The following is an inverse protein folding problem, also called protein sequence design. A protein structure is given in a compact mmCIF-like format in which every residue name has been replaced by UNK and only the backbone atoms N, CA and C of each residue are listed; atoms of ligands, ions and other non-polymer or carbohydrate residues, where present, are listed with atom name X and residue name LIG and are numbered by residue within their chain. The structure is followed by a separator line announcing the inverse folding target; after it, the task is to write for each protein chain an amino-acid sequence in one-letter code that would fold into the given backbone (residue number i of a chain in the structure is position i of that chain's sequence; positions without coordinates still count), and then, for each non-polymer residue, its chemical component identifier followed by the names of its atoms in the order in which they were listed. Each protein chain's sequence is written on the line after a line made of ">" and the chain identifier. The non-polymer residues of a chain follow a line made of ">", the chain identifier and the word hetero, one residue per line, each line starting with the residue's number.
data_IF_274296421768
#
_entry.id   IF_274296421768
#
_cell.length_a   1.000
_cell.length_b   1.000
_cell.length_c   1.000
_cell.angle_alpha   90.00
_cell.angle_beta   90.00
_cell.angle_gamma   90.00
#
_symmetry.space_group_name_H-M   'P 1'
#
loop_
_entity.id
_entity.type
_entity.pdbx_description
1 polymer ?
#
# COMPACT_ATOMS: atom_id res chain seq x y z
N UNK A 1 -32.37 -8.08 5.70
CA UNK A 1 -30.99 -8.34 5.44
C UNK A 1 -30.54 -9.63 5.65
N UNK A 2 -31.15 -10.53 4.44
CA UNK A 2 -30.66 -12.20 4.69
C UNK A 2 -29.82 -13.07 4.18
N UNK A 3 -29.26 -13.31 5.88
CA UNK A 3 -27.83 -14.35 5.35
C UNK A 3 -27.79 -15.63 5.19
N UNK A 4 -27.17 -16.47 4.56
CA UNK A 4 -27.14 -18.27 4.69
C UNK A 4 -25.79 -18.55 5.19
N UNK A 5 -26.10 -19.64 5.94
CA UNK A 5 -24.79 -20.35 6.51
C UNK A 5 -25.29 -21.61 6.24
N UNK A 6 -23.97 -22.54 6.07
CA UNK A 6 -23.76 -24.17 5.58
C UNK A 6 -23.21 -24.70 6.80
N UNK A 7 -23.29 -26.03 7.39
CA UNK A 7 -22.72 -27.07 8.02
C UNK A 7 -22.89 -28.23 7.58
N UNK A 8 -22.02 -28.74 6.47
CA UNK A 8 -22.20 -29.86 6.00
C UNK A 8 -23.49 -29.70 5.00
N UNK A 9 -24.54 -30.66 5.00
CA UNK A 9 -25.67 -30.13 4.30
C UNK A 9 -27.05 -29.45 4.61
N UNK A 10 -26.48 -28.83 6.40
CA UNK A 10 -27.68 -28.30 6.40
C UNK A 10 -27.80 -26.58 6.04
N UNK A 11 -28.70 -25.88 6.15
CA UNK A 11 -28.61 -24.88 5.36
C UNK A 11 -29.11 -24.01 6.81
N UNK A 12 -28.82 -22.66 7.15
CA UNK A 12 -29.48 -22.12 8.34
C UNK A 12 -29.22 -20.66 7.39
N UNK A 13 -30.83 -19.67 7.30
CA UNK A 13 -30.84 -18.49 6.68
C UNK A 13 -31.21 -17.60 7.78
N UNK A 14 -31.15 -16.38 7.96
CA UNK A 14 -31.27 -15.46 8.66
C UNK A 14 -31.32 -14.32 8.06
N UNK A 15 -32.55 -13.58 7.87
CA UNK A 15 -32.54 -12.25 7.59
C UNK A 15 -34.18 -11.40 8.64
N UNK A 16 -33.98 -9.85 8.50
CA UNK A 16 -34.08 -9.35 9.39
C UNK A 16 -34.76 -8.13 8.49
N UNK A 17 -35.92 -6.98 9.27
CA UNK A 17 -36.79 -5.97 8.78
C UNK A 17 -36.20 -5.13 10.11
N UNK A 18 -37.39 -4.03 10.15
CA UNK A 18 -37.49 -2.99 10.71
C UNK A 18 -38.30 -3.31 12.06
N UNK A 19 -38.94 -4.78 11.65
CA UNK A 19 -39.14 -4.98 13.10
C UNK A 19 -39.38 -6.82 13.04
N UNK A 20 -39.19 -7.17 12.11
CA UNK A 20 -39.08 -8.66 11.94
C UNK A 20 -37.49 -9.42 12.37
N UNK A 21 -37.23 -10.60 12.22
CA UNK A 21 -36.20 -11.64 12.51
C UNK A 21 -37.22 -12.89 11.88
N UNK A 22 -36.66 -13.73 10.68
CA UNK A 22 -36.91 -14.67 10.00
C UNK A 22 -36.06 -15.60 10.13
N UNK A 23 -35.86 -16.59 10.47
CA UNK A 23 -34.46 -17.94 10.25
C UNK A 23 -35.47 -19.13 9.53
N UNK A 24 -34.75 -19.33 8.67
CA UNK A 24 -35.09 -20.77 7.94
C UNK A 24 -33.56 -21.86 7.92
N UNK A 25 -33.70 -23.17 8.67
CA UNK A 25 -33.32 -24.12 9.24
C UNK A 25 -33.60 -25.26 8.64
N UNK A 26 -32.44 -25.91 8.00
CA UNK A 26 -32.68 -27.33 7.42
C UNK A 26 -33.04 -27.63 5.72
N UNK A 27 -33.70 -29.11 5.79
CA UNK A 27 -34.37 -29.18 4.38
C UNK A 27 -35.56 -28.31 4.32
N UNK A 28 -36.19 -27.88 3.22
CA UNK A 28 -36.95 -27.08 3.10
C UNK A 28 -38.14 -27.06 3.91
N UNK A 29 -38.30 -26.26 4.82
CA UNK A 29 -39.74 -26.16 5.75
C UNK A 29 -39.82 -25.61 6.84
N UNK A 30 -38.83 -25.31 7.68
CA UNK A 30 -38.67 -25.28 8.66
C UNK A 30 -38.20 -23.04 9.10
N UNK A 31 -39.41 -22.44 8.90
CA UNK A 31 -39.01 -20.82 8.95
C UNK A 31 -39.75 -20.35 10.32
N UNK A 32 -38.93 -19.99 11.29
CA UNK A 32 -39.41 -19.00 12.07
C UNK A 32 -39.12 -17.51 12.12
N UNK A 33 -40.79 -17.06 12.51
CA UNK A 33 -40.58 -15.19 12.67
C UNK A 33 -40.62 -15.18 14.03
N UNK A 34 -39.73 -13.81 14.54
CA UNK A 34 -39.88 -13.44 15.81
C UNK A 34 -40.32 -11.90 15.41
N UNK A 35 -40.98 -10.79 16.13
CA UNK A 35 -41.41 -9.47 15.89
C UNK A 35 -41.11 -8.61 17.06
N UNK A 36 -40.84 -7.73 16.85
CA UNK A 36 -40.15 -6.85 18.04
C UNK A 36 -40.79 -5.47 17.57
N UNK A 37 -40.22 -4.43 18.96
CA UNK A 37 -41.20 -3.20 18.88
C UNK A 37 -40.07 -2.39 18.37
N UNK A 38 -39.31 -2.51 17.89
CA UNK A 38 -38.45 -1.52 17.01
C UNK A 38 -36.93 -1.79 16.10
N UNK A 39 -36.91 -1.48 15.37
CA UNK A 39 -35.79 -1.82 14.52
C UNK A 39 -34.30 -1.97 14.94
N UNK A 40 -33.89 -1.52 15.85
CA UNK A 40 -32.41 -2.03 17.14
C UNK A 40 -32.71 -3.31 17.62
N UNK A 41 -34.30 -3.92 18.41
CA UNK A 41 -34.51 -4.98 18.93
C UNK A 41 -34.43 -5.82 18.05
N UNK A 42 -35.06 -5.92 16.56
CA UNK A 42 -35.02 -6.36 15.71
C UNK A 42 -33.52 -7.16 15.70
N UNK A 43 -32.61 -5.88 15.36
CA UNK A 43 -31.11 -6.03 15.18
C UNK A 43 -30.60 -6.93 16.35
N UNK A 44 -30.65 -6.59 17.08
CA UNK A 44 -29.89 -6.95 18.28
C UNK A 44 -29.85 -8.32 18.50
N UNK A 45 -31.18 -8.87 18.27
CA UNK A 45 -31.93 -10.26 18.39
C UNK A 45 -31.28 -11.07 17.09
N UNK A 46 -31.57 -10.33 15.72
CA UNK A 46 -30.65 -10.52 14.98
C UNK A 46 -29.02 -10.97 14.99
N UNK A 47 -28.74 -10.27 15.98
CA UNK A 47 -27.22 -10.35 15.98
C UNK A 47 -26.77 -11.69 16.85
N UNK A 48 -27.70 -11.76 17.89
CA UNK A 48 -27.45 -13.02 19.52
C UNK A 48 -27.84 -14.41 18.19
N UNK A 49 -28.57 -14.37 17.60
CA UNK A 49 -29.27 -15.69 16.83
C UNK A 49 -28.26 -15.69 15.77
N UNK A 50 -27.31 -14.77 15.11
CA UNK A 50 -26.20 -15.41 14.38
C UNK A 50 -25.09 -15.47 14.60
N UNK A 51 -24.68 -15.17 16.20
CA UNK A 51 -23.19 -15.56 16.77
C UNK A 51 -23.45 -16.68 17.36
N UNK A 52 -24.94 -17.53 17.92
CA UNK A 52 -24.94 -18.54 17.88
C UNK A 52 -24.88 -20.05 16.90
N UNK A 53 -25.45 -19.19 15.70
CA UNK A 53 -25.48 -20.91 14.49
C UNK A 53 -23.91 -20.03 13.62
N UNK A 54 -22.97 -19.25 14.45
CA UNK A 54 -21.30 -18.94 13.93
C UNK A 54 -21.17 -20.37 15.29
N UNK A 55 -21.71 -20.14 16.15
CA UNK A 55 -20.71 -20.56 17.52
C UNK A 55 -20.78 -21.99 17.47
N UNK A 56 -21.84 -22.40 16.65
CA UNK A 56 -22.57 -24.18 16.50
C UNK A 56 -21.93 -24.60 15.08
N UNK A 57 -20.58 -23.49 14.34
CA UNK A 57 -20.15 -23.95 13.70
C UNK A 57 -20.73 -23.97 12.34
N UNK A 58 -21.66 -23.14 12.26
CA UNK A 58 -22.54 -22.52 10.83
C UNK A 58 -21.59 -21.69 10.01
N UNK A 59 -20.52 -21.58 8.78
CA UNK A 59 -19.74 -21.37 8.25
C UNK A 59 -20.76 -20.52 6.69
N UNK A 60 -20.40 -19.50 6.53
CA UNK A 60 -20.63 -18.89 5.49
C UNK A 60 -20.53 -19.87 4.13
N UNK A 61 -21.88 -20.04 3.58
CA UNK A 61 -21.17 -21.24 2.13
C UNK A 61 -20.51 -20.52 1.38
N UNK A 62 -19.09 -21.68 0.96
CA UNK A 62 -18.16 -21.56 0.26
C UNK A 62 -19.01 -20.75 -1.16
N UNK A 63 -18.32 -19.51 -1.23
CA UNK A 63 -18.76 -18.39 -2.77
C UNK A 63 -18.25 -19.73 -4.01
N UNK A 64 -19.12 -20.47 -4.59
CA UNK A 64 -18.65 -21.17 -5.93
C UNK A 64 -18.26 -19.85 -6.88
N UNK A 65 -17.64 -19.34 -6.88
CA UNK A 65 -17.27 -18.39 -8.04
C UNK A 65 -16.33 -18.94 -9.09
N UNK A 66 -17.30 -19.13 -10.10
CA UNK A 66 -16.88 -19.73 -11.54
C UNK A 66 -16.23 -18.54 -12.07
N UNK A 67 -14.58 -19.08 -12.87
CA UNK A 67 -13.42 -18.35 -13.11
C UNK A 67 -13.89 -18.53 -15.21
N UNK A 68 -13.08 -17.57 -15.67
CA UNK A 68 -13.05 -17.44 -17.45
C UNK A 68 -11.68 -17.12 -17.38
N UNK A 69 -10.82 -18.57 -17.78
CA UNK A 69 -8.88 -18.23 -17.62
C UNK A 69 -9.24 -17.44 -18.85
N UNK A 70 -9.84 -17.03 -20.02
CA UNK A 70 -9.57 -16.40 -21.06
C UNK A 70 -9.96 -14.88 -21.03
N UNK A 71 -11.02 -14.45 -20.64
CA UNK A 71 -11.53 -13.15 -19.85
C UNK A 71 -10.77 -12.75 -18.85
N UNK A 72 -10.12 -13.64 -17.96
CA UNK A 72 -8.81 -13.29 -16.72
C UNK A 72 -7.69 -12.59 -17.25
N UNK A 73 -7.52 -13.39 -18.33
CA UNK A 73 -6.11 -13.20 -19.11
C UNK A 73 -6.11 -11.88 -19.52
N UNK A 74 -7.35 -11.54 -20.65
CA UNK A 74 -7.49 -10.25 -21.19
C UNK A 74 -7.60 -8.88 -20.03
N UNK A 75 -8.02 -9.08 -18.89
CA UNK A 75 -8.11 -8.17 -17.48
C UNK A 75 -6.20 -8.06 -17.18
N UNK A 76 -5.48 -9.07 -16.98
CA UNK A 76 -4.42 -9.55 -16.30
C UNK A 76 -3.81 -8.57 -17.78
N UNK A 77 -3.74 -8.79 -18.97
CA UNK A 77 -2.98 -8.14 -20.11
C UNK A 77 -3.24 -7.04 -20.07
N UNK A 78 -4.67 -6.26 -19.54
CA UNK A 78 -5.03 -4.72 -19.82
C UNK A 78 -5.96 -4.28 -18.60
N UNK A 79 -4.88 -3.87 -17.35
CA UNK A 79 -5.62 -4.33 -16.31
C UNK A 79 -6.44 -3.14 -15.79
N UNK A 80 -6.34 -2.01 -16.55
CA UNK A 80 -7.46 -0.91 -16.40
C UNK A 80 -8.25 -0.47 -17.64
N UNK A 81 -8.17 -1.36 -18.70
CA UNK A 81 -9.10 -1.50 -19.57
C UNK A 81 -10.94 -1.87 -18.61
N UNK A 82 -11.33 -0.99 -18.67
CA UNK A 82 -12.86 -1.01 -18.35
C UNK A 82 -13.74 -2.01 -19.11
N UNK A 83 -13.80 -2.12 -20.54
CA UNK A 83 -14.16 -2.84 -21.28
C UNK A 83 -14.35 -4.09 -21.23
N UNK A 84 -12.62 -4.99 -20.96
CA UNK A 84 -12.43 -6.38 -20.32
C UNK A 84 -13.67 -6.69 -19.30
N UNK A 85 -13.54 -5.99 -18.17
CA UNK A 85 -14.07 -5.64 -16.76
C UNK A 85 -15.67 -5.98 -16.96
N UNK A 86 -16.29 -5.48 -18.03
CA UNK A 86 -17.42 -5.31 -18.53
C UNK A 86 -17.98 -6.60 -19.38
N UNK A 87 -17.36 -6.83 -20.20
CA UNK A 87 -17.46 -8.22 -20.31
C UNK A 87 -17.01 -9.44 -19.72
N UNK A 88 -16.32 -9.75 -18.38
CA UNK A 88 -16.02 -10.12 -17.91
C UNK A 88 -17.45 -10.42 -16.68
N UNK A 89 -18.28 -9.04 -16.46
CA UNK A 89 -19.21 -9.13 -15.99
C UNK A 89 -20.26 -9.56 -16.19
N UNK A 90 -20.56 -9.17 -17.91
CA UNK A 90 -21.86 -9.73 -18.70
C UNK A 90 -21.76 -11.00 -18.40
N UNK A 91 -20.39 -11.90 -18.65
CA UNK A 91 -20.40 -13.27 -18.20
C UNK A 91 -20.83 -14.10 -17.09
N UNK A 92 -20.13 -12.78 -15.81
CA UNK A 92 -20.41 -13.83 -14.63
C UNK A 92 -22.37 -13.26 -14.38
N UNK A 93 -22.51 -12.54 -15.31
CA UNK A 93 -24.20 -12.70 -15.13
C UNK A 93 -24.65 -13.86 -15.65
N UNK A 94 -24.22 -13.66 -17.14
CA UNK A 94 -25.40 -15.43 -17.64
C UNK A 94 -24.36 -16.35 -16.66
N UNK A 95 -23.51 -16.71 -15.95
CA UNK A 95 -23.45 -17.56 -14.99
C UNK A 95 -24.04 -17.55 -13.14
N UNK A 96 -25.38 -16.32 -13.61
CA UNK A 96 -26.04 -16.39 -12.40
C UNK A 96 -25.23 -16.09 -11.19
N UNK A 97 -23.99 -15.51 -11.79
CA UNK A 97 -22.73 -14.92 -9.90
C UNK A 97 -23.44 -13.84 -9.81
N UNK A 98 -23.72 -13.22 -8.50
CA UNK A 98 -23.85 -11.83 -8.33
C UNK A 98 -22.92 -10.78 -8.45
N UNK A 99 -21.77 -11.09 -8.70
CA UNK A 99 -20.71 -10.26 -9.03
C UNK A 99 -20.73 -9.65 -10.17
N UNK A 100 -21.39 -10.29 -11.20
CA UNK A 100 -21.71 -9.20 -12.20
C UNK A 100 -22.96 -8.41 -11.67
N UNK A 101 -23.65 -9.12 -11.16
CA UNK A 101 -24.72 -7.77 -11.11
C UNK A 101 -24.01 -6.38 -9.95
N UNK A 102 -23.36 -7.00 -9.20
CA UNK A 102 -22.12 -5.66 -8.80
C UNK A 102 -21.70 -4.94 -9.31
N UNK A 103 -20.85 -5.74 -10.57
CA UNK A 103 -19.98 -4.83 -11.27
C UNK A 103 -20.89 -3.57 -12.31
N UNK A 104 -21.96 -4.34 -13.07
CA UNK A 104 -22.56 -3.74 -13.50
C UNK A 104 -23.19 -2.12 -13.23
N UNK A 105 -23.47 -2.58 -11.53
CA UNK A 105 -24.11 -1.89 -10.78
C UNK A 105 -23.50 -0.54 -10.45
N UNK A 106 -22.18 -0.90 -10.34
CA UNK A 106 -20.95 0.25 -10.52
C UNK A 106 -20.56 0.78 -11.70
N UNK A 107 -20.53 0.00 -12.72
CA UNK A 107 -20.52 0.92 -14.10
C UNK A 107 -21.59 1.77 -13.89
N UNK A 108 -22.91 1.67 -13.59
CA UNK A 108 -23.89 2.15 -13.67
C UNK A 108 -23.94 3.45 -12.74
N UNK A 109 -23.39 3.30 -11.64
CA UNK A 109 -22.77 4.31 -10.44
C UNK A 109 -21.99 5.08 -11.16
N UNK A 110 -20.55 4.93 -12.09
CA UNK A 110 -19.72 5.34 -12.41
C UNK A 110 -19.99 6.66 -13.76
N UNK A 111 -21.40 6.16 -14.19
CA UNK A 111 -21.89 7.62 -15.27
C UNK A 111 -23.10 8.27 -14.74
N UNK A 112 -23.13 8.21 -13.25
CA UNK A 112 -23.93 9.17 -12.67
C UNK A 112 -23.59 10.49 -12.83
N UNK A 113 -23.93 11.38 -13.10
CA UNK A 113 -23.26 13.39 -13.20
C UNK A 113 -22.47 13.30 -11.90
N UNK A 114 -20.96 13.46 -11.62
CA UNK A 114 -20.47 14.07 -10.69
C UNK A 114 -20.56 15.13 -10.06
N UNK A 115 -20.86 15.06 -8.84
CA UNK A 115 -21.02 15.96 -7.94
C UNK A 115 -20.34 17.03 -7.84
N UNK A 116 -20.35 17.69 -6.52
CA UNK A 116 -18.73 18.34 -5.94
C UNK A 116 -17.57 17.01 -5.20
N UNK A 117 -16.41 17.18 -5.45
CA UNK A 117 -15.66 16.17 -4.99
C UNK A 117 -15.93 16.12 -3.73
N UNK A 118 -16.27 14.91 -2.92
CA UNK A 118 -16.21 14.32 -1.83
C UNK A 118 -15.34 15.24 -0.59
N UNK A 119 -15.20 15.90 -0.15
CA UNK A 119 -14.35 16.12 0.79
C UNK A 119 -14.02 15.22 2.17
N UNK A 120 -13.36 14.35 1.78
CA UNK A 120 -12.73 13.03 2.32
C UNK A 120 -11.11 12.65 2.09
N UNK A 121 -10.52 14.25 2.81
CA UNK A 121 -8.97 13.83 2.72
C UNK A 121 -8.71 12.66 3.45
N UNK A 122 -8.35 11.80 2.99
CA UNK A 122 -7.61 10.34 3.35
C UNK A 122 -6.71 9.98 2.18
N UNK A 123 -5.75 11.36 1.75
CA UNK A 123 -4.43 10.93 0.97
C UNK A 123 -3.66 10.47 2.05
N UNK A 124 -3.10 9.78 2.13
CA UNK A 124 -1.60 9.36 2.04
C UNK A 124 -0.68 9.92 0.99
N UNK A 125 0.10 10.79 0.76
CA UNK A 125 0.51 12.02 -0.46
C UNK A 125 1.27 11.11 -1.06
N UNK A 126 1.33 9.12 -1.25
CA UNK A 126 2.69 8.69 -1.52
C UNK A 126 1.76 7.18 -2.31
N UNK A 127 0.13 7.03 -1.70
CA UNK A 127 -0.84 6.07 -2.19
C UNK A 127 -0.65 6.16 -4.11
N UNK A 128 -0.30 5.17 -4.74
CA UNK A 128 -0.63 5.30 -6.02
C UNK A 128 -2.03 5.08 -6.67
N UNK A 129 -3.24 4.86 -5.74
CA UNK A 129 -4.43 5.30 -5.99
C UNK A 129 -4.62 6.94 -6.09
N UNK A 130 -4.47 7.91 -6.65
CA UNK A 130 -5.54 8.83 -6.47
C UNK A 130 -6.72 9.00 -7.06
N UNK A 131 -7.53 8.23 -6.97
CA UNK A 131 -8.49 8.42 -7.62
C UNK A 131 -9.82 9.38 -6.76
N UNK A 132 -10.19 10.65 -7.50
CA UNK A 132 -10.56 11.64 -6.87
C UNK A 132 -12.12 11.16 -7.11
N UNK A 133 -12.67 11.10 -5.75
CA UNK A 133 -14.14 10.47 -5.28
C UNK A 133 -14.73 11.41 -5.05
N UNK A 134 -15.79 11.32 -6.26
CA UNK A 134 -17.73 12.96 -6.59
C UNK A 134 -18.09 11.97 -5.69
N UNK A 135 -18.65 12.58 -4.95
CA UNK A 135 -19.96 12.07 -3.75
C UNK A 135 -21.19 12.02 -5.24
N UNK A 136 -21.32 11.38 -5.84
CA UNK A 136 -22.52 10.67 -7.03
C UNK A 136 -23.85 10.26 -5.99
N UNK A 137 -24.06 9.85 -4.69
CA UNK A 137 -24.97 9.72 -3.48
C UNK A 137 -25.94 11.08 -4.14
N UNK A 138 -25.97 11.77 -4.23
CA UNK A 138 -26.94 13.16 -4.45
C UNK A 138 -28.06 13.21 -5.96
N UNK A 139 -26.73 12.32 -6.88
CA UNK A 139 -27.12 12.73 -8.11
C UNK A 139 -28.90 11.68 -8.34
N UNK A 140 -29.66 12.27 -9.10
CA UNK A 140 -30.82 11.97 -9.22
C UNK A 140 -31.23 10.41 -9.93
N UNK A 141 -31.44 9.82 -9.17
CA UNK A 141 -31.90 8.29 -9.35
C UNK A 141 -30.75 7.44 -8.59
N UNK A 142 -29.81 7.83 -7.83
CA UNK A 142 -28.08 7.48 -7.43
C UNK A 142 -28.66 6.58 -6.35
N UNK A 143 -29.34 6.95 -5.50
CA UNK A 143 -30.40 6.13 -4.22
C UNK A 143 -30.34 4.59 -4.73
N UNK A 144 -31.42 4.00 -6.06
CA UNK A 144 -31.56 3.16 -5.94
C UNK A 144 -30.80 2.18 -6.43
N UNK A 145 -29.22 2.64 -6.96
CA UNK A 145 -28.20 2.22 -7.16
C UNK A 145 -27.02 1.94 -6.36
N UNK A 146 -27.08 2.96 -5.42
CA UNK A 146 -26.35 2.70 -3.73
C UNK A 146 -26.99 1.67 -2.92
N UNK A 147 -28.23 1.48 -3.15
CA UNK A 147 -29.20 0.38 -2.58
C UNK A 147 -29.06 -0.68 -2.75
N UNK A 148 -28.98 -1.05 -4.46
CA UNK A 148 -29.08 -2.36 -4.83
C UNK A 148 -27.57 -2.39 -4.57
N UNK A 149 -26.45 -1.61 -4.72
CA UNK A 149 -25.01 -2.30 -4.54
C UNK A 149 -24.71 -2.42 -3.19
N UNK A 150 -25.20 -1.91 -2.11
CA UNK A 150 -25.35 -2.43 -0.53
C UNK A 150 -26.24 -3.83 0.04
N UNK A 151 -26.83 -3.98 -0.81
CA UNK A 151 -28.16 -5.89 -1.09
C UNK A 151 -27.07 -6.59 -1.90
N UNK A 152 -26.31 -6.40 -2.68
CA UNK A 152 -25.35 -6.83 -3.09
C UNK A 152 -24.29 -7.55 -2.66
N UNK A 153 -23.56 -6.49 -1.55
CA UNK A 153 -22.71 -6.70 -1.18
C UNK A 153 -23.27 -7.29 0.11
N UNK A 154 -24.55 -6.69 1.01
CA UNK A 154 -24.99 -8.10 2.32
C UNK A 154 -25.41 -9.26 1.81
N UNK A 155 -25.85 -10.09 0.41
CA UNK A 155 -26.84 -11.09 -0.03
C UNK A 155 -25.59 -12.13 -0.62
N UNK A 156 -24.46 -11.27 -1.18
CA UNK A 156 -23.67 -12.28 -2.30
C UNK A 156 -22.42 -11.75 -2.33
N UNK A 157 -21.59 -10.72 -2.04
CA UNK A 157 -20.67 -10.44 -2.33
C UNK A 157 -20.23 -9.57 -0.60
N UNK A 158 -18.92 -10.79 -0.07
CA UNK A 158 -18.30 -10.53 1.29
C UNK A 158 -18.72 -9.31 1.66
N UNK A 159 -19.46 -10.08 2.86
CA UNK A 159 -19.92 -9.37 3.95
C UNK A 159 -18.55 -8.55 4.94
N UNK A 160 -18.58 -7.72 5.18
CA UNK A 160 -17.56 -7.31 6.20
C UNK A 160 -17.01 -8.30 6.88
N UNK A 161 -18.07 -8.68 7.78
CA UNK A 161 -17.80 -10.07 8.48
C UNK A 161 -16.79 -11.38 7.68
N UNK A 162 -16.51 -11.32 6.80
CA UNK A 162 -15.82 -12.40 6.04
C UNK A 162 -14.49 -11.88 5.78
N UNK A 163 -14.63 -10.90 6.24
CA UNK A 163 -12.62 -10.38 6.20
C UNK A 163 -12.71 -9.45 7.40
N UNK A 164 -14.09 -9.22 8.14
CA UNK A 164 -13.44 -7.79 9.41
C UNK A 164 -12.73 -8.26 10.45
N UNK A 165 -11.91 -7.54 10.09
CA UNK A 165 -10.93 -6.89 11.65
C UNK A 165 -11.42 -6.45 12.29
N UNK A 166 -12.27 -5.77 12.79
CA UNK A 166 -12.86 -4.61 12.84
C UNK A 166 -13.76 -5.35 14.73
N UNK A 167 -13.09 -6.26 14.87
CA UNK A 167 -13.32 -7.00 16.11
C UNK A 167 -11.84 -6.79 17.14
N UNK A 168 -11.21 -6.41 16.25
CA UNK A 168 -9.46 -6.14 17.39
C UNK A 168 -9.05 -4.90 17.84
N UNK A 169 -10.56 -4.31 18.67
CA UNK A 169 -9.92 -2.74 18.79
C UNK A 169 -11.08 -2.82 20.15
N UNK A 170 -9.66 -3.06 21.29
CA UNK A 170 -9.81 -2.56 22.35
C UNK A 170 -8.37 -3.06 22.87
N UNK A 171 -7.57 -1.68 23.23
CA UNK A 171 -6.40 -1.90 23.45
C UNK A 171 -6.49 -1.07 24.74
N UNK A 172 -6.06 -1.44 26.14
CA UNK A 172 -6.10 -1.38 27.67
C UNK A 172 -5.33 -0.41 28.34
N UNK A 173 -4.52 0.57 27.30
CA UNK A 173 -3.55 1.52 27.82
C UNK A 173 -3.74 3.60 27.34
N UNK A 174 -4.78 3.61 26.82
CA UNK A 174 -4.86 4.71 26.33
C UNK A 174 -4.32 5.39 25.18
N UNK A 175 -3.80 4.70 24.39
CA UNK A 175 -3.32 5.06 22.91
C UNK A 175 -4.28 4.72 22.00
N UNK A 176 -4.48 5.61 20.59
CA UNK A 176 -4.59 5.58 19.72
C UNK A 176 -4.44 4.67 18.63
N UNK A 177 -4.05 3.44 18.25
CA UNK A 177 -3.79 2.53 17.57
C UNK A 177 -5.27 2.02 16.85
N UNK A 178 -5.82 2.28 15.79
CA UNK A 178 -6.60 2.30 14.96
C UNK A 178 -6.36 1.03 14.16
N UNK A 179 -6.37 -0.33 14.35
CA UNK A 179 -6.10 -1.69 13.82
C UNK A 179 -7.21 -1.66 12.72
N UNK A 180 -7.48 -1.70 11.47
CA UNK A 180 -8.64 -1.82 10.48
C UNK A 180 -8.13 -2.21 8.83
N UNK A 181 -8.78 -2.83 8.30
CA UNK A 181 -8.67 -2.76 6.57
C UNK A 181 -9.86 -1.66 5.75
N UNK A 182 -9.09 -1.43 5.01
CA UNK A 182 -9.97 -0.82 4.07
C UNK A 182 -9.52 -1.46 2.91
N UNK A 183 -10.62 -1.39 1.90
CA UNK A 183 -10.71 -2.09 0.58
C UNK A 183 -11.83 -0.86 -0.80
N UNK A 184 -11.02 -0.81 -1.44
CA UNK A 184 -11.49 0.14 -2.36
C UNK A 184 -12.20 -1.17 -3.67
N UNK A 185 -13.53 -1.06 -4.08
CA UNK A 185 -14.21 -1.81 -4.67
C UNK A 185 -14.31 -1.27 -6.13
N UNK A 186 -14.30 -2.11 -7.19
CA UNK A 186 -14.76 -1.76 -8.79
C UNK A 186 -14.50 -2.81 -9.65
N UNK A 187 -15.69 -2.76 -10.51
CA UNK A 187 -16.47 -3.53 -11.27
C UNK A 187 -16.60 -5.43 -10.47
N UNK A 188 -17.30 -5.30 -9.31
CA UNK A 188 -17.27 -5.86 -8.79
C UNK A 188 -16.18 -6.68 -7.61
N UNK A 189 -14.82 -6.28 -8.28
CA UNK A 189 -13.86 -6.70 -7.27
C UNK A 189 -13.06 -5.49 -6.48
N UNK A 190 -12.38 -5.83 -5.63
CA UNK A 190 -11.45 -5.01 -4.91
C UNK A 190 -10.26 -5.13 -5.74
N UNK A 191 -10.03 -3.24 -5.76
CA UNK A 191 -8.97 -3.20 -6.90
C UNK A 191 -7.58 -2.43 -6.05
N UNK A 192 -7.71 -2.01 -4.93
CA UNK A 192 -6.96 -1.87 -3.40
C UNK A 192 -7.39 -2.12 -2.33
N UNK A 193 -6.17 -2.70 -1.76
CA UNK A 193 -6.39 -3.14 -0.61
C UNK A 193 -5.35 -2.34 0.96
N UNK A 194 -5.97 -2.41 2.09
CA UNK A 194 -4.97 -1.55 2.89
C UNK A 194 -5.53 -2.02 4.29
N UNK A 195 -4.25 -2.39 4.94
CA UNK A 195 -4.20 -3.39 6.54
C UNK A 195 -3.44 -2.97 7.22
N UNK A 196 -3.94 -2.65 8.49
CA UNK A 196 -2.95 -2.02 9.60
C UNK A 196 -3.40 -2.52 10.66
N UNK A 197 -2.62 -3.56 11.32
CA UNK A 197 -3.25 -4.56 12.32
C UNK A 197 -1.98 -4.53 12.84
N UNK A 198 -1.22 -3.60 13.86
CA UNK A 198 -0.91 -3.50 14.91
C UNK A 198 -1.09 -3.62 16.35
N UNK A 199 -0.41 -4.98 16.99
CA UNK A 199 -0.82 -6.08 17.69
C UNK A 199 -1.31 -7.20 17.95
N UNK A 200 -1.60 -7.17 16.49
CA UNK A 200 -2.56 -8.68 15.72
C UNK A 200 -1.99 -10.12 15.93
N UNK A 201 -0.80 -9.96 16.08
CA UNK A 201 0.13 -10.97 16.27
C UNK A 201 0.09 -12.00 14.81
N UNK A 202 0.09 -13.42 15.11
CA UNK A 202 -0.58 -14.40 13.90
C UNK A 202 -1.74 -14.45 13.74
N UNK A 203 -2.65 -13.68 14.29
CA UNK A 203 -3.82 -13.39 13.48
C UNK A 203 -4.41 -12.59 12.72
N UNK A 204 -3.33 -11.71 12.77
CA UNK A 204 -2.90 -10.30 11.65
C UNK A 204 -2.85 -11.24 10.23
N UNK A 205 -1.83 -11.82 10.39
CA UNK A 205 -1.62 -12.48 9.27
C UNK A 205 -2.72 -13.48 8.52
N UNK A 206 -3.40 -14.43 9.33
CA UNK A 206 -4.13 -15.35 8.82
C UNK A 206 -5.41 -13.71 8.16
N UNK A 207 -5.67 -12.92 9.00
CA UNK A 207 -6.60 -12.30 7.98
C UNK A 207 -6.10 -11.46 7.00
N UNK A 208 -4.65 -10.96 6.53
CA UNK A 208 -4.75 -10.44 5.36
C UNK A 208 -4.33 -11.66 4.41
N UNK A 209 -4.27 -12.63 4.79
CA UNK A 209 -3.72 -13.91 3.61
C UNK A 209 -4.99 -14.47 3.06
N UNK A 210 -6.12 -14.40 4.19
CA UNK A 210 -7.52 -14.58 4.03
C UNK A 210 -8.18 -13.51 3.30
N UNK A 211 -7.85 -12.54 3.50
CA UNK A 211 -8.47 -11.35 2.40
C UNK A 211 -7.97 -11.17 0.89
N UNK A 212 -6.51 -11.27 0.95
CA UNK A 212 -5.84 -11.29 -0.59
C UNK A 212 -5.87 -12.27 -0.88
N UNK A 213 -6.10 -13.35 -0.58
CA UNK A 213 -6.64 -14.54 -0.99
C UNK A 213 -8.01 -15.01 -1.50
N UNK A 214 -8.93 -14.04 -1.04
CA UNK A 214 -10.47 -14.24 -1.36
C UNK A 214 -10.63 -13.81 -2.98
N UNK A 215 -11.24 -14.82 -3.46
CA UNK A 215 -11.87 -14.72 -4.96
C UNK A 215 -11.96 -12.95 -5.63
N UNK A 216 -12.23 -11.95 -4.35
CA UNK A 216 -12.59 -10.87 -4.98
C UNK A 216 -11.65 -9.66 -5.07
N UNK A 217 -10.41 -10.48 -3.94
CA UNK A 217 -8.96 -9.91 -4.50
C UNK A 217 -8.21 -10.51 -5.81
N UNK A 218 -9.19 -10.90 -6.26
CA UNK A 218 -8.55 -12.18 -7.59
C UNK A 218 -8.15 -10.54 -8.81
N UNK A 219 -8.73 -9.68 -9.17
CA UNK A 219 -7.78 -8.47 -9.71
C UNK A 219 -7.30 -7.30 -9.02
N UNK A 220 -6.75 -7.73 -7.37
CA UNK A 220 -6.11 -6.49 -6.65
C UNK A 220 -4.62 -6.20 -7.26
N UNK A 221 -4.88 -4.78 -7.29
CA UNK A 221 -4.33 -3.88 -8.17
C UNK A 221 -3.16 -3.28 -7.19
N UNK A 222 -3.65 -2.69 -6.33
CA UNK A 222 -2.54 -2.28 -5.22
C UNK A 222 -2.84 -2.75 -3.68
N UNK A 223 -2.04 -3.04 -3.25
CA UNK A 223 -1.77 -3.95 -1.72
C UNK A 223 -0.82 -2.68 -1.08
N UNK A 224 -1.30 -2.36 -0.12
CA UNK A 224 -0.72 -1.65 1.34
C UNK A 224 -0.75 -1.99 2.70
N UNK A 225 0.28 -2.57 3.40
CA UNK A 225 0.23 -2.90 4.37
C UNK A 225 1.53 -1.83 5.31
N UNK A 226 0.44 -1.08 6.33
CA UNK A 226 0.58 -0.36 7.41
C UNK A 226 1.83 -1.95 8.69
N UNK A 227 1.41 -1.27 9.97
CA UNK A 227 1.98 -2.39 10.32
C UNK A 227 1.08 -3.80 10.66
N UNK A 228 1.71 -5.57 10.81
CA UNK A 228 1.46 -6.26 10.80
C UNK A 228 1.83 -7.12 12.56
N UNK A 229 2.47 -6.47 12.67
CA UNK A 229 2.90 -7.25 14.49
C UNK A 229 3.55 -6.30 14.71
N UNK A 230 3.80 -6.13 16.46
CA UNK A 230 4.63 -4.89 16.68
C UNK A 230 5.91 -4.94 16.80
N UNK A 231 6.55 -5.86 15.85
CA UNK A 231 7.89 -6.01 15.41
C UNK A 231 7.89 -5.86 13.69
N UNK A 232 6.86 -5.21 13.12
CA UNK A 232 6.94 -5.16 11.67
C UNK A 232 5.80 -6.54 10.87
N UNK A 233 6.61 -7.34 9.94
CA UNK A 233 6.00 -8.21 9.56
C UNK A 233 7.51 -9.42 9.47
N UNK A 234 8.23 -9.56 9.62
CA UNK A 234 8.99 -10.41 9.06
C UNK A 234 8.96 -11.43 7.67
N UNK A 235 10.23 -11.86 7.40
CA UNK A 235 10.07 -12.93 6.10
C UNK A 235 9.31 -13.75 5.85
N UNK A 236 8.78 -14.58 6.92
CA UNK A 236 7.64 -15.50 6.79
C UNK A 236 5.87 -15.19 6.25
N UNK A 237 5.53 -13.67 7.11
CA UNK A 237 4.99 -13.26 6.68
C UNK A 237 4.54 -12.63 5.34
N UNK A 238 5.42 -11.95 4.79
CA UNK A 238 6.01 -11.39 3.49
C UNK A 238 5.47 -13.13 2.47
N UNK A 239 6.21 -13.73 2.89
CA UNK A 239 6.47 -14.96 1.86
C UNK A 239 4.81 -15.55 1.92
N UNK A 240 4.24 -16.01 3.09
CA UNK A 240 2.80 -16.04 3.04
C UNK A 240 1.79 -15.16 2.54
N UNK A 241 2.18 -13.85 2.15
CA UNK A 241 0.96 -12.74 1.49
C UNK A 241 1.37 -13.02 0.19
N UNK A 242 2.93 -13.46 -0.47
CA UNK A 242 2.95 -13.27 -1.62
C UNK A 242 2.76 -14.10 -2.30
N UNK A 243 2.31 -15.32 -1.67
CA UNK A 243 1.54 -16.97 -2.35
C UNK A 243 0.29 -16.38 -2.42
N UNK A 244 -0.38 -15.48 -1.73
CA UNK A 244 -1.85 -15.50 -2.28
C UNK A 244 -2.28 -14.06 -2.92
N UNK A 245 -1.28 -13.46 -2.75
CA UNK A 245 -1.07 -12.15 -3.96
C UNK A 245 -1.53 -12.53 -5.19
N UNK A 246 -2.42 -12.12 -6.59
CA UNK A 246 -2.43 -12.01 -7.56
C UNK A 246 -1.41 -11.22 -8.34
N UNK A 247 -1.20 -11.85 -9.38
CA UNK A 247 -0.33 -11.70 -10.59
C UNK A 247 -1.32 -10.09 -10.94
N UNK A 248 -1.89 -9.74 -11.11
CA UNK A 248 -2.54 -8.46 -11.19
C UNK A 248 -2.01 -7.22 -10.72
N UNK A 249 -1.09 -7.05 -9.60
CA UNK A 249 -0.54 -6.37 -8.60
C UNK A 249 0.24 -5.49 -9.35
N UNK A 250 0.09 -4.20 -9.16
CA UNK A 250 1.06 -3.05 -9.79
C UNK A 250 1.95 -1.94 -8.52
N UNK A 251 1.09 -2.34 -7.71
CA UNK A 251 1.34 -1.39 -6.47
C UNK A 251 1.63 -2.23 -4.90
N UNK A 252 2.80 -1.87 -4.52
CA UNK A 252 3.08 -2.68 -3.41
C UNK A 252 3.75 -1.57 -2.20
N UNK A 253 3.21 -1.46 -1.57
CA UNK A 253 3.32 -0.42 0.10
C UNK A 253 3.57 -0.82 1.13
N UNK A 254 4.54 -0.85 1.65
CA UNK A 254 5.03 -2.01 3.05
C UNK A 254 5.37 -0.43 3.48
N UNK A 255 4.94 -0.27 5.14
CA UNK A 255 4.89 0.49 6.09
C UNK A 255 4.29 1.85 5.73
N UNK A 256 2.76 1.58 5.72
CA UNK A 256 2.29 2.87 5.04
C UNK A 256 1.34 3.10 6.99
N UNK A 257 1.86 3.29 7.62
CA UNK A 257 1.62 3.24 9.52
C UNK A 257 1.08 4.77 9.70
N UNK A 258 1.01 5.37 9.03
CA UNK A 258 -0.68 6.51 9.13
C UNK A 258 -0.12 7.68 10.23
N UNK A 259 -0.69 8.24 10.65
CA UNK A 259 -0.65 9.41 11.62
C UNK A 259 -1.03 8.32 13.07
N UNK A 260 0.32 9.26 13.83
CA UNK A 260 0.04 8.57 14.99
C UNK A 260 1.44 7.31 15.00
N UNK A 261 2.11 6.68 13.82
CA UNK A 261 2.70 5.39 13.57
C UNK A 261 3.93 5.47 14.84
N UNK A 262 4.24 4.02 14.81
CA UNK A 262 5.73 3.86 15.36
C UNK A 262 6.80 4.22 14.86
N UNK A 263 8.07 4.52 15.53
CA UNK A 263 9.48 4.67 14.86
C UNK A 263 9.44 3.98 13.79
N UNK A 264 10.18 4.49 12.53
CA UNK A 264 10.08 3.56 11.51
C UNK A 264 11.52 2.51 11.91
N UNK A 265 12.20 2.94 12.36
CA UNK A 265 12.97 1.89 13.43
C UNK A 265 12.64 0.95 13.71
N UNK A 266 11.69 0.75 14.56
CA UNK A 266 10.87 -0.48 14.95
C UNK A 266 10.22 -1.63 14.32
N UNK A 267 10.10 -0.63 13.14
CA UNK A 267 9.39 -2.21 12.29
C UNK A 267 10.42 -3.02 11.12
N UNK A 268 10.95 -4.04 11.63
CA UNK A 268 11.06 -5.38 10.73
C UNK A 268 10.60 -5.71 9.65
N UNK A 269 11.11 -5.33 8.41
CA UNK A 269 10.54 -5.46 7.29
C UNK A 269 10.45 -7.16 6.34
N UNK A 270 11.91 -7.11 6.63
CA UNK A 270 12.34 -8.42 6.32
C UNK A 270 12.25 -8.91 4.98
N UNK A 271 12.18 -10.03 3.77
CA UNK A 271 12.76 -10.14 2.61
C UNK A 271 11.44 -10.11 2.15
N UNK A 272 11.29 -9.30 1.13
CA UNK A 272 10.74 -8.55 -0.42
C UNK A 272 10.88 -9.38 -1.34
N UNK A 273 11.64 -10.25 -1.48
CA UNK A 273 11.81 -11.35 -2.62
C UNK A 273 10.80 -11.86 -3.12
N UNK A 274 10.07 -12.59 -2.17
CA UNK A 274 9.39 -13.18 -2.46
C UNK A 274 8.00 -12.95 -3.49
N UNK A 275 7.96 -11.48 -3.01
CA UNK A 275 7.10 -11.06 -4.28
C UNK A 275 7.47 -10.76 -6.05
N UNK A 276 9.07 -11.36 -5.55
CA UNK A 276 9.64 -10.52 -8.03
C UNK A 276 9.01 -11.99 -8.39
N UNK A 277 8.24 -13.74 -7.78
CA UNK A 277 7.78 -14.45 -8.88
C UNK A 277 6.17 -13.97 -8.70
N UNK A 278 5.87 -13.78 -7.20
CA UNK A 278 4.55 -13.35 -7.57
C UNK A 278 3.94 -12.67 -8.16
N UNK A 279 4.30 -11.33 -8.30
CA UNK A 279 3.93 -10.18 -9.31
C UNK A 279 4.96 -9.44 -9.90
N UNK A 280 5.54 -10.43 -10.70
CA UNK A 280 6.51 -9.74 -11.66
C UNK A 280 5.82 -8.67 -13.07
N UNK A 281 5.23 -8.55 -12.68
CA UNK A 281 4.50 -7.20 -13.29
C UNK A 281 4.82 -6.09 -12.44
N UNK A 282 4.84 -5.56 -11.08
CA UNK A 282 4.96 -4.68 -10.43
C UNK A 282 5.21 -3.86 -10.97
N UNK A 283 5.09 -2.18 -10.62
CA UNK A 283 5.08 -1.31 -11.10
C UNK A 283 6.05 -0.20 -10.21
N UNK A 284 5.58 -0.10 -9.13
CA UNK A 284 5.83 0.22 -7.86
C UNK A 284 6.04 -0.47 -6.71
N UNK A 285 7.07 -0.29 -6.17
CA UNK A 285 7.37 -0.57 -4.56
C UNK A 285 8.28 0.29 -4.02
N UNK A 286 6.93 0.67 -2.76
CA UNK A 286 7.35 1.19 -1.45
C UNK A 286 7.51 0.57 -0.43
N UNK A 287 8.57 0.59 0.30
CA UNK A 287 9.45 0.34 1.68
C UNK A 287 9.80 1.18 2.30
N UNK A 288 8.63 0.83 3.85
CA UNK A 288 9.06 1.85 4.54
C UNK A 288 9.33 0.97 6.00
N UNK A 289 10.58 0.85 6.84
CA UNK A 289 10.76 0.79 8.10
C UNK A 289 12.51 0.27 8.25
N UNK A 290 12.57 -1.16 9.24
CA UNK A 290 14.01 -1.66 9.59
C UNK A 290 14.22 -2.95 9.05
N UNK A 291 15.19 -3.30 9.15
CA UNK A 291 15.66 -4.77 8.73
C UNK A 291 15.27 -4.82 7.40
N UNK A 292 15.07 -3.88 6.33
CA UNK A 292 14.55 -4.46 5.26
C UNK A 292 15.97 -5.71 3.96
N UNK A 293 15.29 -6.24 3.59
CA UNK A 293 15.96 -7.15 2.63
C UNK A 293 15.56 -7.49 1.36
N UNK A 294 15.99 -7.36 0.12
CA UNK A 294 16.19 -7.46 -1.31
C UNK A 294 16.51 -9.05 -1.90
N UNK A 295 16.93 -9.66 -1.26
CA UNK A 295 17.85 -10.68 -1.58
C UNK A 295 18.93 -10.16 -2.35
N UNK A 296 19.37 -10.79 -3.36
CA UNK A 296 20.48 -10.97 -4.09
C UNK A 296 20.48 -9.22 -5.00
N UNK A 297 19.23 -9.26 -5.49
CA UNK A 297 18.87 -8.05 -6.43
C UNK A 297 17.48 -7.76 -6.77
N UNK A 298 17.42 -6.74 -6.93
CA UNK A 298 15.56 -6.51 -7.41
C UNK A 298 15.10 -7.43 -8.47
N UNK A 299 14.26 -8.24 -8.58
CA UNK A 299 13.95 -9.04 -9.79
C UNK A 299 13.07 -8.62 -10.70
N UNK A 300 12.68 -7.18 -10.33
CA UNK A 300 11.13 -6.70 -11.54
C UNK A 300 11.43 -5.47 -12.52
N UNK A 301 11.38 -6.29 -13.87
CA UNK A 301 11.69 -5.79 -14.88
C UNK A 301 10.91 -4.40 -15.50
N UNK A 302 9.69 -4.48 -14.84
CA UNK A 302 8.49 -3.73 -15.01
C UNK A 302 8.42 -2.59 -13.82
N UNK A 303 9.38 -2.51 -12.86
CA UNK A 303 9.31 -1.61 -12.07
C UNK A 303 9.76 -0.25 -12.45
N UNK A 304 9.20 0.51 -12.29
CA UNK A 304 9.06 2.24 -12.53
C UNK A 304 9.35 3.03 -11.53
N UNK A 305 9.06 2.82 -10.53
CA UNK A 305 9.27 3.51 -8.76
C UNK A 305 9.65 2.54 -7.99
N UNK A 306 10.39 3.02 -7.44
CA UNK A 306 11.48 2.26 -6.16
C UNK A 306 11.38 3.19 -5.20
N UNK A 307 11.29 2.75 -4.09
CA UNK A 307 11.23 3.84 -3.01
C UNK A 307 11.80 3.07 -1.65
N UNK A 308 12.95 2.77 -0.81
CA UNK A 308 13.71 2.63 0.46
C UNK A 308 13.92 3.37 1.90
N UNK A 309 12.30 3.90 2.30
CA UNK A 309 12.58 4.47 3.76
C UNK A 309 12.69 3.58 4.82
N UNK A 310 13.78 4.23 5.42
CA UNK A 310 14.22 3.63 6.83
C UNK A 310 15.12 4.52 7.56
N UNK A 311 15.18 4.35 8.60
CA UNK A 311 16.17 4.85 9.45
C UNK A 311 17.69 3.91 9.75
N UNK A 312 17.69 3.31 8.98
CA UNK A 312 19.35 2.55 8.71
C UNK A 312 19.00 1.61 8.33
N UNK A 313 19.54 1.84 6.75
CA UNK A 313 19.75 1.16 5.38
C UNK A 313 21.17 -0.08 6.00
N UNK A 314 20.68 -1.55 5.65
CA UNK A 314 22.00 -2.68 5.78
C UNK A 314 22.52 -2.45 4.33
N UNK A 315 23.99 -2.53 4.39
CA UNK A 315 24.83 -2.55 3.40
C UNK A 315 24.64 -4.09 2.32
N UNK A 316 24.19 -4.76 2.25
CA UNK A 316 23.77 -5.86 2.05
C UNK A 316 22.39 -5.08 0.90
N UNK A 317 21.44 -4.52 1.52
CA UNK A 317 20.51 -4.15 0.64
C UNK A 317 20.98 -3.30 -0.57
N UNK A 318 22.00 -2.54 0.01
CA UNK A 318 22.50 -0.95 -0.76
C UNK A 318 22.75 -1.91 -2.05
N UNK A 319 23.49 -2.97 -1.49
CA UNK A 319 24.42 -4.04 -3.12
C UNK A 319 23.32 -4.51 -4.08
N UNK A 320 22.32 -4.89 -3.28
CA UNK A 320 21.24 -5.23 -3.92
C UNK A 320 20.42 -4.35 -4.84
N UNK A 321 20.31 -3.21 -4.15
CA UNK A 321 19.69 -2.04 -5.00
C UNK A 321 21.08 -1.89 -6.84
N UNK A 322 22.30 -1.80 -6.46
CA UNK A 322 22.94 -1.20 -7.07
C UNK A 322 23.68 -2.62 -8.21
N UNK A 323 23.09 -3.78 -7.48
CA UNK A 323 23.15 -4.78 -8.74
C UNK A 323 22.07 -5.27 -9.18
N UNK A 324 21.22 -4.84 -9.35
CA UNK A 324 19.78 -4.32 -9.92
C UNK A 324 19.55 -4.23 -11.80
N UNK A 325 19.41 -4.67 -12.33
CA UNK A 325 18.97 -4.20 -13.47
C UNK A 325 17.21 -3.75 -13.76
N UNK A 326 16.65 -2.88 -13.25
CA UNK A 326 15.83 -2.52 -14.08
C UNK A 326 15.34 -1.27 -15.21
N UNK A 327 15.01 -2.06 -16.01
CA UNK A 327 14.90 -1.74 -17.43
C UNK A 327 14.04 -0.48 -17.61
N UNK A 328 12.58 -0.42 -16.86
CA UNK A 328 11.63 0.48 -16.50
C UNK A 328 11.71 1.37 -15.36
N UNK A 329 12.61 1.54 -14.99
CA UNK A 329 13.08 2.40 -13.50
C UNK A 329 13.20 3.66 -13.95
N UNK A 330 12.56 4.55 -13.52
CA UNK A 330 11.83 6.37 -13.78
C UNK A 330 12.53 6.74 -12.18
N UNK A 331 11.81 6.30 -11.48
CA UNK A 331 11.91 7.05 -9.97
C UNK A 331 12.99 5.66 -9.35
N UNK A 332 14.01 5.84 -8.29
CA UNK A 332 14.55 5.87 -7.42
C UNK A 332 14.91 6.51 -5.80
N UNK A 333 14.51 6.26 -5.43
CA UNK A 333 14.60 7.11 -3.54
C UNK A 333 14.79 6.04 -2.35
N UNK A 334 16.11 6.44 -2.06
CA UNK A 334 16.89 5.61 -1.27
C UNK A 334 17.37 6.21 0.13
N UNK A 335 16.56 5.90 1.25
CA UNK A 335 17.23 6.60 2.61
C UNK A 335 18.23 5.61 3.20
N UNK A 336 19.55 6.19 3.59
CA UNK A 336 20.18 5.31 4.20
C UNK A 336 20.51 5.38 5.59
N UNK A 337 19.99 6.29 6.53
CA UNK A 337 19.65 6.45 7.83
C UNK A 337 20.74 6.96 8.52
N UNK A 338 20.80 6.40 10.00
CA UNK A 338 22.31 6.58 10.65
C UNK A 338 22.59 5.53 11.51
N UNK A 339 23.58 5.29 11.63
CA UNK A 339 24.55 3.78 12.24
C UNK A 339 23.35 3.63 13.77
N UNK A 340 23.38 4.51 14.26
CA UNK A 340 22.79 4.34 15.59
C UNK A 340 21.52 3.64 15.53
N UNK A 341 20.83 3.88 14.37
CA UNK A 341 19.36 2.73 14.04
C UNK A 341 19.78 1.90 12.99
N UNK A 342 20.93 1.22 12.80
CA UNK A 342 21.89 0.15 12.42
C UNK A 342 22.08 0.27 11.13
N UNK A 343 22.57 1.67 10.30
CA UNK A 343 22.77 1.89 9.21
C UNK A 343 24.25 0.93 8.82
N UNK A 344 24.64 0.07 8.37
CA UNK A 344 25.71 0.03 7.77
C UNK A 344 26.21 0.23 6.31
N UNK A 345 25.25 1.00 5.47
CA UNK A 345 25.73 1.59 4.05
C UNK A 345 27.01 2.12 4.00
N UNK A 346 27.56 2.31 3.26
CA UNK A 346 29.00 2.54 2.64
C UNK A 346 28.79 3.52 1.63
N UNK A 347 29.63 3.96 0.58
CA UNK A 347 29.73 5.13 -0.46
C UNK A 347 30.18 3.57 -1.87
N UNK A 348 31.08 2.95 -1.33
CA UNK A 348 31.68 1.74 -2.02
C UNK A 348 30.29 0.61 -2.35
N UNK A 349 29.14 0.38 -1.74
CA UNK A 349 28.50 -0.28 -1.47
C UNK A 349 27.42 0.47 -2.65
N UNK A 350 27.30 1.78 -2.68
CA UNK A 350 26.32 2.40 -3.78
C UNK A 350 27.27 2.49 -4.87
N UNK A 351 28.27 2.84 -5.19
CA UNK A 351 29.37 3.01 -6.30
C UNK A 351 29.07 2.36 -7.66
N UNK A 352 28.58 1.44 -7.79
CA UNK A 352 27.55 0.59 -9.19
C UNK A 352 26.84 1.11 -9.54
N UNK A 353 25.91 1.64 -8.42
CA UNK A 353 24.84 2.35 -9.09
C UNK A 353 24.96 3.80 -10.21
N UNK A 354 25.94 4.14 -9.08
CA UNK A 354 26.52 5.37 -10.20
C UNK A 354 26.79 5.61 -11.21
N UNK A 355 27.19 4.58 -11.69
CA UNK A 355 27.23 3.95 -13.07
C UNK A 355 26.39 4.35 -14.02
N UNK A 356 25.09 3.79 -13.50
CA UNK A 356 23.53 4.04 -14.46
C UNK A 356 23.73 2.52 -15.64
N UNK A 357 24.30 1.50 -14.97
CA UNK A 357 23.83 0.66 -16.14
C UNK A 357 22.97 0.17 -15.62
N UNK A 358 21.58 -0.67 -16.48
CA UNK A 358 20.83 -1.38 -16.16
C UNK A 358 19.61 -0.54 -15.48
N UNK A 359 19.61 0.65 -15.40
CA UNK A 359 18.67 1.59 -15.53
C UNK A 359 18.36 3.26 -16.24
N UNK A 360 18.45 2.90 -17.72
CA UNK A 360 18.48 3.50 -18.54
C UNK A 360 17.74 4.91 -18.56
N UNK A 361 16.15 4.51 -17.95
CA UNK A 361 14.77 5.75 -18.01
C UNK A 361 15.16 6.20 -16.84
N UNK A 362 15.85 5.95 -15.70
CA UNK A 362 16.02 6.57 -14.93
C UNK A 362 16.28 8.40 -14.97
N UNK A 363 15.48 9.16 -14.42
CA UNK A 363 15.40 10.74 -14.01
C UNK A 363 15.29 11.16 -13.18
N UNK A 364 14.67 10.58 -11.84
CA UNK A 364 14.82 11.05 -10.60
C UNK A 364 15.62 10.11 -9.81
N UNK A 365 16.60 10.44 -8.84
CA UNK A 365 17.23 9.83 -8.12
C UNK A 365 17.22 10.44 -6.73
N UNK A 366 16.86 9.81 -5.83
CA UNK A 366 16.82 10.33 -4.32
C UNK A 366 17.67 9.93 -3.71
N UNK A 367 19.00 10.17 -3.35
CA UNK A 367 19.91 9.29 -2.07
C UNK A 367 19.86 10.14 -0.63
N UNK A 368 18.83 10.16 -0.05
CA UNK A 368 18.63 11.26 0.72
C UNK A 368 18.89 10.45 2.33
N UNK A 369 19.13 11.31 2.96
CA UNK A 369 19.28 10.32 4.78
C UNK A 369 20.52 9.78 4.95
N UNK A 370 21.29 10.53 4.13
CA UNK A 370 22.82 10.12 4.31
C UNK A 370 23.94 10.80 5.09
N UNK A 371 24.29 9.96 5.96
CA UNK A 371 25.80 10.52 7.06
C UNK A 371 26.84 10.47 5.92
N UNK A 372 27.21 10.17 4.95
CA UNK A 372 28.46 10.23 4.09
C UNK A 372 28.09 11.10 2.83
N UNK A 373 27.44 12.21 3.20
CA UNK A 373 26.62 13.08 1.83
C UNK A 373 27.80 14.20 1.51
N UNK A 374 28.94 14.19 1.92
CA UNK A 374 30.07 14.73 1.20
C UNK A 374 30.58 14.18 0.30
N UNK A 375 31.10 12.88 0.85
CA UNK A 375 31.45 11.76 -0.14
C UNK A 375 30.90 11.45 -1.36
N UNK A 376 29.44 11.21 -0.96
CA UNK A 376 28.14 10.94 -2.20
C UNK A 376 28.14 12.52 -3.39
N UNK A 377 28.12 13.06 -2.91
CA UNK A 377 28.74 14.71 -3.65
C UNK A 377 30.24 15.02 -4.47
N UNK A 378 30.55 14.42 -3.59
CA UNK A 378 32.10 14.14 -4.43
C UNK A 378 32.21 13.08 -5.66
N UNK A 379 31.36 11.93 -5.65
CA UNK A 379 31.25 10.75 -6.21
C UNK A 379 30.07 11.46 -7.58
N UNK A 380 29.03 11.88 -7.18
CA UNK A 380 27.96 12.04 -7.78
C UNK A 380 28.83 12.83 -8.87
N UNK A 381 29.14 14.21 -8.90
CA UNK A 381 29.18 15.22 -9.53
C UNK A 381 30.21 14.55 -10.46
N UNK A 382 31.44 13.01 -10.52
CA UNK A 382 32.04 12.29 -11.66
C UNK A 382 31.47 11.25 -11.86
N UNK A 383 29.92 10.92 -11.45
CA UNK A 383 29.42 9.84 -12.24
C UNK A 383 28.87 9.85 -13.33
N UNK A 384 28.35 8.52 -14.56
CA UNK A 384 27.68 8.63 -15.22
C UNK A 384 25.94 8.86 -15.27
N UNK A 385 25.70 8.39 -14.54
CA UNK A 385 24.17 8.48 -13.79
C UNK A 385 23.86 9.90 -13.87
N UNK A 386 24.16 10.65 -13.53
CA UNK A 386 23.94 12.21 -13.41
C UNK A 386 23.40 12.87 -15.03
N UNK A 387 24.17 12.10 -15.86
CA UNK A 387 23.85 13.04 -17.25
C UNK A 387 22.37 12.64 -18.06
N UNK A 388 22.02 11.61 -17.13
CA UNK A 388 20.39 11.29 -17.78
C UNK A 388 19.32 11.88 -16.46
N UNK A 389 20.34 12.31 -15.73
CA UNK A 389 18.99 12.78 -14.12
C UNK A 389 18.79 13.86 -14.67
N UNK A 390 16.87 14.50 -14.28
CA UNK A 390 16.26 15.28 -14.09
C UNK A 390 16.26 16.17 -13.44
N UNK A 391 16.15 15.58 -11.91
CA UNK A 391 15.97 15.61 -10.05
C UNK A 391 17.10 14.27 -9.72
N UNK A 392 17.99 15.34 -8.90
CA UNK A 392 19.06 14.86 -7.84
C UNK A 392 18.34 15.45 -6.85
N UNK A 393 18.45 14.40 -5.66
CA UNK A 393 17.62 14.49 -4.02
C UNK A 393 18.48 14.13 -3.17
N UNK A 394 19.15 14.81 -3.12
CA UNK A 394 20.16 14.55 -1.46
C UNK A 394 20.14 15.47 -0.12
N UNK A 395 18.33 15.39 -0.21
CA UNK A 395 17.75 16.03 1.20
C UNK A 395 18.18 15.18 2.29
N UNK A 396 17.65 15.54 4.02
CA UNK A 396 17.84 14.68 5.05
C UNK A 396 19.20 14.66 5.22
N UNK A 397 20.25 14.96 4.79
CA UNK A 397 21.56 14.62 4.56
C UNK A 397 22.65 15.45 5.49
N UNK A 398 23.55 14.63 6.05
CA UNK A 398 24.84 15.10 6.68
C UNK A 398 25.44 16.19 5.90
N UNK A 399 24.95 16.85 4.87
CA UNK A 399 25.57 17.75 3.35
C UNK A 399 25.58 19.26 4.72
N UNK A 400 26.76 19.44 4.72
CA UNK A 400 27.43 20.54 4.41
C UNK A 400 28.26 21.83 3.71
N UNK A 401 28.73 22.67 4.24
CA UNK A 401 29.18 23.79 3.35
C UNK A 401 30.67 23.25 2.35
N UNK A 402 31.20 22.47 2.61
CA UNK A 402 31.93 21.52 1.84
C UNK A 402 31.67 20.84 1.15
N UNK A 403 30.47 19.65 1.34
CA UNK A 403 29.69 19.27 0.57
C UNK A 403 28.82 20.13 -0.71
N UNK A 404 28.38 21.35 -0.10
CA UNK A 404 27.95 22.40 -1.16
C UNK A 404 29.35 23.45 -1.92
N UNK A 405 30.12 22.77 -1.55
CA UNK A 405 31.55 23.74 -2.34
C UNK A 405 32.02 22.66 -3.50
N UNK A 406 31.84 21.12 -2.78
CA UNK A 406 31.87 20.29 -4.11
C UNK A 406 30.84 20.20 -5.49
N UNK A 407 29.73 20.31 -4.72
CA UNK A 407 28.76 20.34 -5.79
C UNK A 407 28.57 21.73 -6.78
N UNK A 408 29.18 22.70 -6.23
CA UNK A 408 29.11 24.60 -6.50
C UNK A 408 30.43 23.77 -7.77
N UNK A 409 31.34 23.26 -7.37
CA UNK A 409 32.48 23.01 -8.14
C UNK A 409 32.32 21.99 -9.26
N UNK A 410 31.36 21.36 -9.16
CA UNK A 410 30.78 20.31 -9.84
C UNK A 410 30.38 20.59 -10.98
N UNK A 411 29.57 22.27 -10.85
CA UNK A 411 28.65 22.71 -11.67
C UNK A 411 27.91 22.03 -12.79
N UNK A 412 29.03 22.09 -14.07
CA UNK A 412 29.28 21.75 -15.36
C UNK A 412 28.22 20.44 -15.50
N UNK A 413 28.33 19.39 -14.89
CA UNK A 413 27.97 18.07 -14.62
C UNK A 413 26.52 18.58 -14.24
N UNK A 414 26.08 19.37 -13.36
CA UNK A 414 24.90 19.61 -12.42
C UNK A 414 24.23 20.51 -13.26
N UNK A 415 24.21 21.42 -14.22
CA UNK A 415 23.56 22.63 -14.47
C UNK A 415 22.32 21.88 -15.73
N UNK A 416 22.43 20.53 -16.19
CA UNK A 416 21.29 20.52 -16.81
C UNK A 416 20.09 20.02 -15.76
N UNK A 417 20.44 19.74 -14.55
CA UNK A 417 19.61 19.22 -13.69
C UNK A 417 18.16 20.72 -13.13
N UNK A 418 16.94 19.58 -13.63
CA UNK A 418 15.88 20.42 -13.33
C UNK A 418 15.74 20.91 -11.72
N UNK A 419 16.01 19.87 -11.15
CA UNK A 419 15.55 20.00 -9.46
C UNK A 419 17.11 19.87 -8.74
N UNK A 420 17.76 20.51 -7.95
CA UNK A 420 18.53 19.80 -6.76
C UNK A 420 18.34 20.21 -5.48
N UNK A 421 17.62 19.26 -5.17
CA UNK A 421 17.15 18.93 -3.93
C UNK A 421 18.47 18.46 -2.45
N UNK A 422 18.48 19.73 -2.05
CA UNK A 422 19.36 19.75 -0.16
C UNK A 422 18.53 20.32 1.03
N UNK A 423 17.15 20.20 1.07
CA UNK A 423 16.53 20.41 2.09
C UNK A 423 16.70 19.63 3.23
N UNK A 424 16.91 19.94 4.53
CA UNK A 424 16.63 19.34 5.84
C UNK A 424 18.43 18.74 5.88
N UNK A 425 19.06 19.62 5.34
CA UNK A 425 20.51 18.91 5.76
C UNK A 425 21.09 19.98 6.46
N UNK A 426 22.89 20.02 6.74
CA UNK A 426 23.33 20.92 7.37
C UNK A 426 23.99 22.07 7.10
N UNK A 427 23.88 22.81 5.76
CA UNK A 427 24.39 23.74 5.27
C UNK A 427 24.33 25.09 6.26
N UNK A 428 25.20 25.94 6.12
CA UNK A 428 24.68 27.45 6.24
C UNK A 428 24.84 28.39 5.23
N UNK A 429 23.74 29.70 6.08
CA UNK A 429 23.81 30.66 5.18
C UNK A 429 24.58 31.00 3.83
N UNK A 430 26.05 30.87 4.07
CA UNK A 430 26.93 30.62 3.18
C UNK A 430 26.73 29.86 2.38
N UNK A 431 27.14 28.46 2.46
CA UNK A 431 27.13 26.80 1.89
C UNK A 431 25.70 27.43 0.56
N UNK A 432 24.48 27.39 1.44
CA UNK A 432 23.00 27.58 0.11
C UNK A 432 23.74 28.60 -0.40
N UNK A 433 24.24 29.61 -0.36
CA UNK A 433 24.42 30.78 -1.54
C UNK A 433 25.58 29.99 -2.67
N UNK A 434 26.57 29.27 -2.54
CA UNK A 434 27.26 28.44 -2.98
C UNK A 434 26.67 27.78 -4.20
N UNK A 435 25.46 27.01 -3.62
CA UNK A 435 24.33 26.20 -4.63
C UNK A 435 23.70 27.26 -5.97
N UNK A 436 23.84 28.42 -5.26
CA UNK A 436 22.88 29.02 -6.11
C UNK A 436 23.36 29.24 -7.94
N UNK A 437 22.61 28.52 -8.50
CA UNK A 437 22.80 28.53 -10.37
C UNK A 437 23.43 27.08 -10.59
N UNK A 438 23.23 26.38 -9.17
CA UNK A 438 24.37 24.51 -9.64
C UNK A 438 23.39 23.90 -10.40
N UNK A 439 21.95 23.90 -10.72
CA UNK A 439 20.88 23.20 -11.32
C UNK A 439 19.61 24.47 -11.41
N UNK A 440 19.14 24.42 -12.53
CA UNK A 440 17.86 25.53 -12.84
C UNK A 440 17.34 25.65 -11.49
N UNK A 441 16.72 24.75 -10.87
CA UNK A 441 15.95 25.07 -9.43
C UNK A 441 16.45 24.46 -8.32
N UNK A 442 16.98 25.26 -6.91
CA UNK A 442 18.10 24.36 -5.87
C UNK A 442 16.98 24.52 -4.82
N UNK A 443 16.76 23.53 -4.12
CA UNK A 443 15.48 23.63 -3.39
C UNK A 443 16.39 23.51 -1.81
N UNK A 444 16.40 24.40 -1.14
CA UNK A 444 17.40 24.34 0.02
C UNK A 444 16.58 24.35 1.59
N UNK A 445 15.20 24.19 0.98
CA UNK A 445 14.18 24.22 2.72
C UNK A 445 14.77 24.65 3.65
N UNK A 446 14.51 23.94 4.33
CA UNK A 446 14.81 24.19 6.26
C UNK A 446 16.01 23.40 6.33
N UNK A 447 17.21 23.95 7.26
CA UNK A 447 18.49 23.72 7.44
C UNK A 447 18.77 23.51 8.87
N UNK A 448 19.27 22.46 8.97
CA UNK A 448 19.59 21.91 10.25
C UNK A 448 20.42 22.80 11.55
N UNK A 449 20.76 22.95 12.49
CA UNK A 449 22.11 23.49 12.84
C UNK A 449 22.68 22.48 14.04
N UNK A 450 23.45 21.84 14.43
CA UNK A 450 23.87 20.65 14.67
C UNK A 450 23.75 21.03 15.92
N UNK A 451 23.43 19.82 16.78
CA UNK A 451 22.76 19.51 17.80
C UNK A 451 23.82 19.85 19.51
N UNK A 452 23.34 21.26 20.16
CA UNK A 452 24.44 22.14 21.05
C UNK A 452 24.88 20.86 22.02
N UNK A 453 24.36 19.93 22.50
CA UNK A 453 24.30 19.07 23.40
C UNK A 453 25.82 17.61 23.24
N UNK A 454 25.41 17.82 22.10
CA UNK A 454 26.71 16.51 21.78
C UNK A 454 28.21 17.09 21.59
N UNK A 455 28.82 16.84 22.70
CA UNK A 455 30.58 17.11 23.01
C UNK A 455 30.98 17.12 21.56
N UNK A 456 30.79 15.86 20.55
CA UNK A 456 31.27 15.58 19.39
C UNK A 456 30.57 16.71 18.30
N UNK A 457 29.93 17.43 18.42
CA UNK A 457 29.22 18.32 17.18
C UNK A 457 28.37 17.36 16.01
N UNK A 458 27.79 16.43 16.02
CA UNK A 458 28.07 15.29 15.33
C UNK A 458 26.85 16.25 14.36
N UNK A 459 27.01 15.55 13.09
CA UNK A 459 25.60 16.10 11.73
C UNK A 459 24.78 14.71 11.46
N UNK A 460 23.30 15.20 11.96
CA UNK A 460 22.31 13.88 12.09
C UNK A 460 21.85 14.13 10.76
N UNK A 461 20.94 13.05 10.22
CA UNK A 461 20.33 12.72 9.38
C UNK A 461 18.87 12.98 9.72
N UNK A 462 17.94 13.44 8.82
CA UNK A 462 16.46 13.47 8.92
C UNK A 462 15.52 12.85 9.52
N UNK A 463 15.82 11.56 9.57
CA UNK A 463 14.95 10.83 9.83
C UNK A 463 15.91 9.51 10.47
N UNK A 464 15.89 9.49 11.85
CA UNK A 464 17.01 8.34 12.50
C UNK A 464 15.75 7.03 13.12
N UNK A 465 14.48 8.11 13.63
CA UNK A 465 13.68 7.44 14.71
C UNK A 465 12.33 6.69 14.03
#
# INVERSE_FOLDING_TARGET
>A
MKRTYVKGKAVFAIDHDRTTVTITEGTPGKTKVWKYKSADKAHASWSEKLAKAIAAGFKPPKPREVTNPELEAAILAAPDDDDAYSVYADWLQAQDQPRGQLAATQAAIAKLPKGKPADQHYYTSDSAVREVWFDASRAKGAKALFDRQAALFADHALNPADYDLAEYTQNNDGGTQRSGARFHWRHGFVRAAWFELGGAGAEGLAAVTHAVGHPSCRFLRSLTLGQLYDSGYGTKALTAIAKVTPKTLRFLHLGDFGIGSPEISWVDVGDVSPFYKATPDLEMLVIQGAGIQLGAKVDLPKLRRLEIRTGGLPAKTARAIAASKLPALETLIVWFGDRDYKATTKLADITPLLAGKGIPKLTHLALANCEFANELAAAIVKSKIVKQLRTLDLSRSALDDDGARILADGKQALSHLETLDVSDSNLTPAGVKLLKGVAQTVLAGDQREPYDWDEDKRRYVSVGE
#
